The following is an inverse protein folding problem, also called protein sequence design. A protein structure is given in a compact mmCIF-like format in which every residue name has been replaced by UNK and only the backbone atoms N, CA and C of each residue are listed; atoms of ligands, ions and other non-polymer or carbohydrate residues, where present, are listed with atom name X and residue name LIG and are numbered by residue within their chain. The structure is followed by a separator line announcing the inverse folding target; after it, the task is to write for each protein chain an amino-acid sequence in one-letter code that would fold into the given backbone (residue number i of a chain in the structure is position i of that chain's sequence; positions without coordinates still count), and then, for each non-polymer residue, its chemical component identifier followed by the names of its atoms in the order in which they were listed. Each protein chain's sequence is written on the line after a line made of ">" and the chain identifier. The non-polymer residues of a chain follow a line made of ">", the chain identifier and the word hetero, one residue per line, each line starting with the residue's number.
data_IF_198308357348
#
_entry.id   IF_198308357348
#
_cell.length_a   1.000
_cell.length_b   1.000
_cell.length_c   1.000
_cell.angle_alpha   90.00
_cell.angle_beta   90.00
_cell.angle_gamma   90.00
#
_symmetry.space_group_name_H-M   'P 1'
#
loop_
_entity.id
_entity.type
_entity.pdbx_description
1 polymer ?
#
# COMPACT_ATOMS: atom_id res chain seq x y z
N UNK A 1 6.33 -1.52 -13.18
CA UNK A 1 5.92 -0.13 -13.01
C UNK A 1 4.99 0.43 -11.85
N UNK A 2 5.36 0.95 -10.25
CA UNK A 2 4.87 0.84 -9.51
C UNK A 2 3.60 1.41 -9.42
N UNK A 3 2.41 1.61 -8.82
CA UNK A 3 1.52 2.39 -8.41
C UNK A 3 0.98 3.20 -7.48
N UNK A 4 0.87 4.27 -7.85
CA UNK A 4 0.90 5.22 -6.33
C UNK A 4 -0.51 5.92 -6.13
N UNK A 5 -0.84 6.40 -5.51
CA UNK A 5 -2.10 7.22 -5.02
C UNK A 5 -2.11 8.04 -3.84
N UNK A 6 -2.71 9.48 -4.29
CA UNK A 6 -3.06 10.78 -3.74
C UNK A 6 -4.03 10.81 -3.19
N UNK A 7 -4.57 10.93 -2.20
CA UNK A 7 -5.53 11.99 -1.23
C UNK A 7 -4.98 12.97 -0.76
N UNK A 8 -6.13 13.84 -1.64
CA UNK A 8 -5.80 15.76 -1.47
C UNK A 8 -7.42 16.09 -0.57
N UNK A 9 -7.14 16.93 -0.17
CA UNK A 9 -7.73 17.62 0.52
C UNK A 9 -8.02 19.00 0.36
N UNK A 10 -8.20 19.96 -0.48
CA UNK A 10 -8.05 21.04 -0.64
C UNK A 10 -8.33 22.48 0.28
N UNK A 11 -9.12 22.19 1.04
CA UNK A 11 -9.80 22.95 1.48
C UNK A 11 -8.58 22.82 2.88
N UNK A 12 -7.83 22.13 3.36
CA UNK A 12 -6.91 22.08 4.49
C UNK A 12 -5.60 21.67 4.28
N UNK A 13 -5.46 21.91 2.98
CA UNK A 13 -4.00 21.70 2.09
C UNK A 13 -2.90 20.41 2.69
N UNK A 14 -4.01 19.35 2.62
CA UNK A 14 -3.29 18.32 3.36
C UNK A 14 -3.40 16.89 1.99
N UNK A 15 -2.05 16.99 1.49
CA UNK A 15 -1.51 15.91 0.56
C UNK A 15 -0.94 14.59 1.25
N UNK A 16 -1.75 13.78 0.91
CA UNK A 16 -1.13 12.28 1.56
C UNK A 16 -1.19 10.89 0.22
N UNK A 17 0.04 10.74 0.65
CA UNK A 17 0.38 10.03 -0.99
C UNK A 17 1.05 8.64 -0.33
N UNK A 18 0.16 7.66 -0.93
CA UNK A 18 1.34 6.19 -1.09
C UNK A 18 1.94 6.00 -1.87
N UNK A 19 3.21 5.15 -0.92
CA UNK A 19 4.39 4.56 -2.46
C UNK A 19 4.88 5.47 -3.14
N UNK A 20 5.42 6.61 -3.18
CA UNK A 20 5.91 7.78 -3.90
C UNK A 20 7.02 7.46 -4.43
N UNK A 21 7.11 6.82 -5.82
CA UNK A 21 7.99 6.24 -6.02
C UNK A 21 8.68 7.31 -7.11
N UNK A 22 8.42 8.27 -7.56
CA UNK A 22 9.19 9.36 -8.71
C UNK A 22 8.78 10.53 -7.91
N UNK A 23 9.57 11.11 -6.71
CA UNK A 23 9.31 11.94 -5.90
C UNK A 23 9.48 13.25 -6.55
N UNK A 24 10.05 13.69 -7.78
CA UNK A 24 10.22 15.27 -8.38
C UNK A 24 9.21 15.08 -8.89
N UNK A 25 8.62 14.36 -9.93
CA UNK A 25 7.01 14.56 -10.35
C UNK A 25 6.20 14.79 -10.12
N UNK A 26 5.92 14.47 -8.68
CA UNK A 26 5.33 14.25 -7.28
C UNK A 26 5.20 15.72 -6.93
N UNK A 27 6.09 16.28 -6.74
CA UNK A 27 6.44 17.70 -6.01
C UNK A 27 6.24 18.67 -7.68
N UNK A 28 6.42 18.75 -8.59
CA UNK A 28 6.35 19.51 -10.31
C UNK A 28 4.66 19.31 -10.15
N UNK A 29 4.17 18.12 -10.41
CA UNK A 29 2.35 18.10 -10.35
C UNK A 29 1.84 18.86 -9.61
N UNK A 30 2.21 18.63 -8.07
CA UNK A 30 1.38 18.88 -6.79
C UNK A 30 1.42 20.95 -6.93
N UNK A 31 2.85 21.31 -7.12
CA UNK A 31 3.26 22.40 -7.52
C UNK A 31 2.45 23.81 -8.40
N UNK A 32 2.38 22.64 -9.64
CA UNK A 32 1.26 23.25 -10.44
C UNK A 32 -0.45 23.47 -10.13
N UNK A 33 -0.89 23.01 -9.04
CA UNK A 33 -1.76 23.01 -8.21
C UNK A 33 -2.07 23.86 -7.75
N UNK A 34 -0.98 24.48 -6.81
CA UNK A 34 -0.61 25.25 -5.62
C UNK A 34 -0.34 24.24 -4.20
N UNK A 35 -0.11 22.92 -4.36
CA UNK A 35 -0.11 21.87 -3.31
C UNK A 35 1.10 21.45 -3.07
N UNK A 36 1.67 20.72 -2.12
CA UNK A 36 2.87 19.93 -1.36
C UNK A 36 2.31 19.15 -0.82
N UNK A 37 3.21 18.30 -0.63
CA UNK A 37 2.87 16.45 -0.17
C UNK A 37 3.40 17.12 1.54
N UNK A 38 1.81 16.75 1.93
CA UNK A 38 2.12 16.82 3.86
C UNK A 38 2.30 15.24 3.98
N UNK A 39 1.95 14.16 3.83
CA UNK A 39 2.44 13.18 4.39
C UNK A 39 2.37 11.99 3.07
N UNK A 40 3.69 10.70 3.55
CA UNK A 40 3.90 9.66 2.80
C UNK A 40 3.74 9.01 3.87
N UNK A 41 2.85 8.14 3.20
CA UNK A 41 2.27 6.40 3.69
C UNK A 41 2.87 5.44 2.60
N UNK A 42 4.01 4.29 3.74
CA UNK A 42 4.17 3.47 2.58
C UNK A 42 3.60 2.46 2.96
N UNK A 43 3.40 1.76 1.97
CA UNK A 43 3.01 0.25 2.45
C UNK A 43 3.83 -0.92 2.80
N UNK A 44 5.22 -0.90 2.27
CA UNK A 44 6.29 -1.77 2.63
C UNK A 44 7.35 -1.00 2.54
N UNK A 45 8.79 -1.51 2.75
CA UNK A 45 10.06 -0.76 2.73
C UNK A 45 10.86 -1.70 1.41
N UNK A 46 10.11 -2.48 1.12
CA UNK A 46 10.81 -2.87 -0.31
C UNK A 46 11.24 -1.84 -1.13
N UNK A 47 12.51 -1.62 -1.87
CA UNK A 47 12.87 -0.80 -2.56
C UNK A 47 12.41 0.34 -3.62
N UNK A 48 11.52 -0.64 -4.07
CA UNK A 48 10.50 -0.24 -5.63
C UNK A 48 9.58 0.45 -4.89
N UNK A 49 9.14 0.60 -3.74
CA UNK A 49 8.13 1.38 -3.08
C UNK A 49 8.83 2.56 -2.50
N UNK A 50 10.27 2.36 -2.05
CA UNK A 50 10.68 3.64 -1.14
C UNK A 50 11.63 4.44 -1.74
N UNK A 51 11.91 4.23 -2.66
CA UNK A 51 13.06 4.28 -3.83
C UNK A 51 13.15 6.06 -3.77
N UNK A 52 11.85 6.73 -3.65
CA UNK A 52 11.83 8.45 -3.93
C UNK A 52 11.66 8.71 -2.39
N UNK A 53 11.83 7.51 -1.77
CA UNK A 53 12.01 8.63 0.13
C UNK A 53 12.87 9.67 0.04
N UNK A 54 14.37 9.27 -0.01
CA UNK A 54 15.26 10.25 0.18
C UNK A 54 15.04 11.74 -0.70
N UNK A 55 15.00 11.62 -1.95
CA UNK A 55 14.14 12.70 -2.68
C UNK A 55 13.49 12.97 -2.63
N UNK A 56 12.35 12.85 -2.03
CA UNK A 56 11.22 13.57 -1.26
C UNK A 56 11.60 14.18 0.09
N UNK A 57 12.53 13.87 1.29
CA UNK A 57 13.28 14.53 2.10
C UNK A 57 13.72 15.81 2.20
N UNK A 58 14.55 15.60 0.83
CA UNK A 58 15.55 16.79 0.59
C UNK A 58 14.56 17.40 -0.30
N UNK A 59 13.41 17.39 -0.70
CA UNK A 59 12.08 18.29 -1.53
C UNK A 59 11.29 18.98 -0.84
N UNK A 60 11.63 18.28 0.69
CA UNK A 60 10.61 18.95 1.59
C UNK A 60 10.47 18.08 2.90
N UNK A 61 11.85 18.38 3.33
CA UNK A 61 11.74 17.91 5.14
C UNK A 61 11.08 17.92 5.93
N UNK A 62 9.76 18.58 5.97
CA UNK A 62 8.61 18.90 6.49
C UNK A 62 7.73 17.65 6.80
N UNK A 63 7.85 17.25 5.33
CA UNK A 63 6.64 16.03 5.03
C UNK A 63 6.80 14.84 6.41
N UNK A 64 5.58 14.80 6.58
CA UNK A 64 5.50 13.47 7.26
C UNK A 64 5.42 12.17 7.13
N UNK A 65 6.05 10.79 7.07
CA UNK A 65 6.36 9.78 6.91
C UNK A 65 5.80 8.89 7.83
N UNK A 66 4.63 8.11 7.55
CA UNK A 66 4.39 6.58 7.85
C UNK A 66 4.76 5.78 7.08
N UNK A 67 5.29 4.89 8.37
CA UNK A 67 5.23 3.11 8.25
C UNK A 67 4.84 2.19 9.13
N UNK A 68 4.78 0.80 9.02
CA UNK A 68 4.22 -0.11 9.72
C UNK A 68 5.50 -0.39 11.30
N UNK A 69 5.96 -0.39 12.07
CA UNK A 69 7.04 -0.56 12.96
C UNK A 69 7.45 -1.83 12.38
N UNK A 70 6.66 -3.08 12.11
CA UNK A 70 7.53 -4.02 11.91
C UNK A 70 8.03 -3.99 10.81
N UNK A 71 8.17 -2.74 10.17
CA UNK A 71 9.05 -2.73 8.48
C UNK A 71 10.41 -1.81 9.24
N UNK A 72 10.71 -1.93 10.85
CA UNK A 72 11.81 -1.68 11.55
C UNK A 72 12.77 -2.89 11.73
N UNK A 73 12.92 -3.73 10.72
CA UNK A 73 14.06 -5.00 10.48
C UNK A 73 15.28 -4.66 10.73
N UNK A 74 15.94 -4.79 11.83
CA UNK A 74 17.61 -3.96 10.75
C UNK A 74 18.59 -5.36 10.82
N UNK A 75 17.58 -6.55 10.58
CA UNK A 75 18.86 -7.85 9.75
C UNK A 75 18.06 -7.35 7.93
N UNK A 76 17.53 -6.78 8.11
CA UNK A 76 16.69 -6.55 6.50
C UNK A 76 17.39 -5.24 5.59
N UNK A 77 17.29 -4.14 6.45
CA UNK A 77 18.01 -3.07 6.39
C UNK A 77 18.98 -2.60 5.12
N UNK A 78 19.68 -3.45 5.37
CA UNK A 78 20.95 -3.55 4.39
C UNK A 78 20.84 -4.70 3.63
N UNK A 79 19.98 -5.35 2.86
CA UNK A 79 19.38 -6.36 2.50
C UNK A 79 19.11 -5.55 1.02
N UNK A 80 19.58 -5.82 -0.31
CA UNK A 80 19.70 -5.28 -1.80
C UNK A 80 17.95 -4.99 -1.70
N UNK A 81 16.79 -6.00 -1.22
CA UNK A 81 15.83 -5.72 -2.01
C UNK A 81 14.96 -4.73 -0.56
N UNK A 82 15.48 -4.00 0.30
CA UNK A 82 15.26 -3.08 1.18
C UNK A 82 15.59 -1.77 1.12
N UNK A 83 14.88 -1.02 1.55
CA UNK A 83 15.80 0.62 1.51
C UNK A 83 15.37 1.16 2.80
N UNK A 84 15.79 1.48 3.74
CA UNK A 84 15.94 2.27 4.78
C UNK A 84 15.35 3.86 4.62
N UNK A 85 13.65 3.30 5.74
CA UNK A 85 13.01 4.35 5.64
C UNK A 85 13.48 5.37 7.37
N UNK A 86 13.03 6.77 7.08
CA UNK A 86 13.06 6.74 9.40
C UNK A 86 11.84 7.35 8.67
N UNK A 87 10.79 6.69 9.29
CA UNK A 87 9.11 6.76 9.76
C UNK A 87 8.92 7.90 10.55
N UNK A 88 8.79 9.16 10.53
CA UNK A 88 8.61 10.09 11.91
C UNK A 88 7.08 9.90 12.06
N UNK A 89 6.20 8.78 12.13
CA UNK A 89 5.59 8.50 12.64
C UNK A 89 4.91 6.60 12.25
N UNK A 90 4.55 5.97 13.37
CA UNK A 90 4.27 4.45 13.12
C UNK A 90 3.05 3.43 13.11
N UNK A 91 2.47 2.67 12.40
CA UNK A 91 1.33 2.03 12.83
C UNK A 91 2.30 1.23 14.04
N UNK A 92 1.28 0.54 15.07
CA UNK A 92 1.75 -0.74 15.93
C UNK A 92 0.41 -1.72 15.73
N UNK A 93 -0.51 -1.68 15.25
CA UNK A 93 -1.70 -2.46 15.34
C UNK A 93 -1.28 -4.30 14.41
N UNK A 94 -1.49 -4.88 15.09
CA UNK A 94 -1.38 -6.11 15.44
C UNK A 94 -1.63 -6.66 13.71
N UNK A 95 -0.69 -7.81 13.60
CA UNK A 95 -1.20 -8.24 12.12
C UNK A 95 -3.11 -9.02 12.19
N UNK A 96 -3.25 -8.67 11.03
CA UNK A 96 -5.01 -8.49 10.47
C UNK A 96 -5.71 -7.59 11.18
N UNK A 97 -5.39 -6.78 12.02
CA UNK A 97 -6.07 -5.50 12.18
C UNK A 97 -6.12 -4.35 11.78
N UNK A 98 -7.11 -3.31 12.13
CA UNK A 98 -6.82 -2.90 11.61
C UNK A 98 -7.46 -1.11 12.46
N UNK A 99 -6.53 0.44 11.73
CA UNK A 99 -6.56 0.99 12.61
C UNK A 99 -7.00 2.56 11.56
N UNK A 100 -7.39 3.23 12.64
CA UNK A 100 -7.91 4.94 11.67
C UNK A 100 -6.97 5.88 10.93
N UNK A 101 -6.50 5.88 10.16
CA UNK A 101 -5.50 7.10 9.88
C UNK A 101 -6.37 8.56 9.56
N UNK A 102 -6.07 9.20 9.38
CA UNK A 102 -6.99 10.74 9.36
C UNK A 102 -6.34 12.21 9.40
N UNK A 103 -6.42 12.84 8.57
CA UNK A 103 -5.57 14.12 8.39
C UNK A 103 -6.53 15.25 7.55
N UNK A 104 -7.36 16.35 8.10
CA UNK A 104 -8.25 16.90 7.34
C UNK A 104 -9.63 16.48 7.25
N UNK A 105 -10.21 16.42 6.20
CA UNK A 105 -10.54 15.51 5.62
C UNK A 105 -10.54 13.88 5.15
N UNK A 106 -9.60 13.78 4.96
CA UNK A 106 -8.98 12.28 4.26
C UNK A 106 -8.88 11.26 6.00
N UNK A 107 -9.77 10.46 5.67
CA UNK A 107 -9.86 9.28 6.55
C UNK A 107 -9.84 8.08 5.96
N UNK A 108 -8.54 7.10 6.30
CA UNK A 108 -8.35 5.86 5.31
C UNK A 108 -8.18 4.86 7.14
N UNK A 109 -8.61 3.81 6.55
CA UNK A 109 -8.42 2.47 7.55
C UNK A 109 -7.40 1.92 7.56
N UNK A 110 -6.29 2.04 8.03
CA UNK A 110 -4.64 1.16 8.02
C UNK A 110 -4.84 -0.16 8.29
N UNK A 111 -4.49 -1.57 7.59
CA UNK A 111 -4.63 -2.83 8.42
C UNK A 111 -2.91 -3.32 7.96
N UNK A 112 -2.94 -3.85 9.00
CA UNK A 112 -1.41 -4.65 8.89
C UNK A 112 -1.48 -5.98 8.45
N UNK A 113 -0.64 -6.03 7.41
CA UNK A 113 -1.40 -7.37 5.75
C UNK A 113 -0.14 -8.04 6.10
N UNK A 114 0.60 -8.39 7.09
CA UNK A 114 2.31 -8.77 6.49
C UNK A 114 2.48 -10.44 5.88
N UNK A 115 3.51 -11.11 5.17
CA UNK A 115 3.59 -11.89 4.69
C UNK A 115 4.34 -11.53 3.54
N UNK A 116 4.59 -10.84 2.31
CA UNK A 116 5.41 -10.62 1.34
C UNK A 116 6.41 -9.61 2.21
N UNK A 117 5.89 -8.87 3.28
CA UNK A 117 7.49 -7.94 3.76
C UNK A 117 6.47 -8.13 5.02
N UNK A 118 7.40 -8.04 6.38
CA UNK A 118 7.07 -7.69 8.20
C UNK A 118 5.80 -6.76 7.82
N UNK A 119 6.40 -5.85 7.87
CA UNK A 119 5.30 -4.10 8.31
C UNK A 119 4.46 -4.15 7.13
N UNK A 120 4.40 -5.00 5.99
CA UNK A 120 3.45 -4.87 5.00
C UNK A 120 1.81 -4.02 5.82
N UNK A 121 1.27 -2.99 5.16
CA UNK A 121 0.06 -2.77 5.04
C UNK A 121 -0.99 -2.47 3.77
N UNK A 122 -2.27 -2.69 3.69
CA UNK A 122 -3.07 -1.97 2.95
C UNK A 122 -3.77 -1.10 3.73
N UNK A 123 -4.36 -0.50 2.37
CA UNK A 123 -4.66 0.94 2.71
C UNK A 123 -6.38 1.07 2.77
N UNK A 124 -7.30 1.52 2.70
CA UNK A 124 -8.24 2.15 2.00
C UNK A 124 -9.34 2.55 2.93
N UNK A 125 -9.85 3.93 1.70
CA UNK A 125 -10.79 4.56 2.25
C UNK A 125 -11.11 5.33 1.07
N UNK A 126 -12.33 6.25 0.43
CA UNK A 126 -12.55 7.34 -0.37
C UNK A 126 -12.93 6.49 -1.71
N UNK A 127 -13.37 5.37 -1.49
CA UNK A 127 -13.82 4.67 -2.72
C UNK A 127 -12.38 3.91 -3.33
N UNK A 128 -11.48 3.69 -2.57
CA UNK A 128 -9.84 2.87 -2.90
C UNK A 128 -9.77 1.83 -1.79
N UNK A 129 -9.11 0.70 -2.27
CA UNK A 129 -8.21 -0.24 -1.33
C UNK A 129 -6.90 -0.20 -2.28
N UNK A 130 -5.90 -0.09 -1.59
CA UNK A 130 -4.59 0.53 -2.02
C UNK A 130 -4.33 -1.12 -1.14
N UNK A 131 -3.43 -1.91 -2.15
CA UNK A 131 -3.33 -3.32 -1.63
C UNK A 131 -1.93 -3.72 -1.75
N UNK A 132 -1.47 -2.09 -2.06
CA UNK A 132 0.51 -2.81 -1.77
C UNK A 132 0.56 -4.24 -2.85
N UNK A 133 1.56 -4.70 -2.54
CA UNK A 133 2.25 -5.96 -2.87
C UNK A 133 1.53 -7.49 -2.15
N UNK A 134 0.17 -7.24 -0.91
CA UNK A 134 -0.69 -8.32 -0.74
C UNK A 134 -1.38 -8.58 -1.83
N UNK A 135 -1.79 -8.09 -2.92
CA UNK A 135 -2.64 -8.56 -3.73
C UNK A 135 -2.55 -7.54 -4.98
N UNK A 136 -2.16 -8.30 -6.28
CA UNK A 136 -2.31 -7.73 -7.88
C UNK A 136 -3.73 -7.81 -8.02
N UNK A 137 -3.68 -7.08 -9.30
CA UNK A 137 -5.26 -6.72 -10.08
C UNK A 137 -5.99 -8.36 -10.19
N UNK A 138 -4.42 -9.98 -10.91
CA UNK A 138 -5.01 -10.92 -10.56
C UNK A 138 -3.59 -11.77 -10.39
N UNK A 139 -4.10 -12.00 -8.73
CA UNK A 139 -3.28 -13.07 -7.80
C UNK A 139 -1.96 -11.85 -6.35
N UNK A 140 -1.25 -12.44 -5.91
CA UNK A 140 -0.56 -11.87 -4.72
C UNK A 140 0.94 -11.69 -4.68
N UNK A 141 1.60 -10.79 -4.19
CA UNK A 141 3.10 -10.54 -3.99
C UNK A 141 3.61 -11.96 -3.51
N UNK A 142 4.78 -12.29 -4.25
CA UNK A 142 5.69 -13.41 -3.65
C UNK A 142 6.21 -13.18 -2.27
N UNK A 143 6.16 -14.60 -1.92
CA UNK A 143 6.86 -14.70 -0.77
C UNK A 143 7.86 -15.41 -0.55
N UNK A 144 8.91 -15.32 -1.28
CA UNK A 144 10.09 -15.76 -1.28
C UNK A 144 11.52 -14.79 -1.10
N UNK A 145 11.10 -13.83 -0.62
CA UNK A 145 11.94 -12.76 -0.23
C UNK A 145 12.57 -12.81 1.18
N UNK A 146 13.49 -12.13 1.33
CA UNK A 146 13.75 -12.43 3.05
C UNK A 146 12.80 -11.18 3.95
N UNK A 147 12.39 -12.00 4.80
CA UNK A 147 11.64 -11.61 5.56
C UNK A 147 9.93 -11.73 5.23
N UNK A 148 9.79 -12.22 4.28
CA UNK A 148 8.36 -12.75 3.71
C UNK A 148 8.23 -14.27 4.41
N UNK A 149 6.98 -14.51 4.97
CA UNK A 149 6.07 -15.38 5.39
C UNK A 149 4.84 -15.53 4.92
N UNK A 150 4.83 -17.27 3.94
CA UNK A 150 3.89 -17.63 2.86
C UNK A 150 2.48 -18.02 3.82
N UNK A 151 2.35 -18.40 5.43
CA UNK A 151 1.64 -18.95 6.78
C UNK A 151 0.67 -17.35 6.30
N UNK A 152 1.65 -15.80 6.37
CA UNK A 152 0.94 -14.74 7.16
C UNK A 152 0.48 -13.65 5.84
N UNK A 153 1.10 -14.11 4.75
CA UNK A 153 0.53 -13.77 3.10
C UNK A 153 -1.07 -14.27 3.24
N UNK A 154 -1.32 -15.69 3.54
CA UNK A 154 -2.70 -16.14 3.32
C UNK A 154 -3.11 -16.03 4.35
N UNK A 155 -2.64 -15.83 5.40
CA UNK A 155 -3.87 -15.12 6.74
C UNK A 155 -4.35 -13.60 6.24
N UNK A 156 -3.25 -12.94 5.30
CA UNK A 156 -4.10 -11.70 5.47
C UNK A 156 -4.63 -11.27 4.36
N UNK A 157 -4.51 -11.99 3.33
CA UNK A 157 -5.08 -12.57 1.89
C UNK A 157 -6.66 -12.74 2.57
N UNK A 158 -6.73 -13.81 3.41
CA UNK A 158 -8.03 -14.11 3.75
C UNK A 158 -8.87 -12.89 4.83
N UNK A 159 -7.80 -12.29 5.42
CA UNK A 159 -8.26 -10.88 5.92
C UNK A 159 -8.82 -10.28 5.19
N UNK A 160 -7.71 -9.59 4.09
CA UNK A 160 -7.77 -8.50 3.39
C UNK A 160 -9.40 -9.23 2.26
N UNK A 161 -9.96 -10.57 2.05
CA UNK A 161 -11.21 -10.37 1.56
C UNK A 161 -12.04 -10.28 2.10
N UNK A 162 -12.50 -10.38 3.27
CA UNK A 162 -13.48 -10.13 4.49
C UNK A 162 -13.42 -8.77 4.54
N UNK A 163 -12.47 -7.85 4.36
CA UNK A 163 -12.40 -6.62 4.01
C UNK A 163 -13.83 -6.30 2.92
N UNK A 164 -13.14 -6.40 1.51
CA UNK A 164 -13.39 -6.21 -0.19
C UNK A 164 -14.35 -6.73 -0.13
N UNK A 165 -14.94 -8.10 0.50
CA UNK A 165 -16.67 -8.68 1.21
C UNK A 165 -17.36 -7.11 1.35
N UNK A 166 -16.99 -7.20 2.48
CA UNK A 166 -17.65 -5.75 3.11
C UNK A 166 -17.75 -4.02 2.42
N UNK A 167 -16.58 -3.97 1.20
CA UNK A 167 -16.58 -2.65 0.85
C UNK A 167 -17.70 -2.56 -0.63
N UNK A 168 -18.26 -1.54 -0.77
CA UNK A 168 -19.01 -1.40 -2.86
C UNK A 168 -17.96 -1.70 -3.30
N UNK A 169 -18.84 -2.63 -4.45
CA UNK A 169 -18.41 -3.58 -5.23
C UNK A 169 -17.85 -2.55 -6.63
N UNK A 170 -18.19 -1.02 -6.78
CA UNK A 170 -17.33 -0.39 -7.38
C UNK A 170 -16.07 0.38 -7.26
N UNK A 171 -15.71 0.68 -5.75
CA UNK A 171 -14.05 0.66 -5.50
C UNK A 171 -13.34 0.56 -6.07
N UNK A 172 -12.34 0.54 -6.05
CA UNK A 172 -11.02 0.80 -7.02
C UNK A 172 -10.00 -0.31 -5.66
N UNK A 173 -9.66 -1.06 -6.33
CA UNK A 173 -8.63 -2.33 -5.76
C UNK A 173 -7.61 -1.94 -6.71
N UNK A 174 -6.70 -1.06 -6.09
CA UNK A 174 -5.21 -0.71 -6.87
C UNK A 174 -4.05 -1.44 -6.20
N UNK A 175 -3.08 -2.17 -6.94
CA UNK A 175 -2.25 -2.82 -6.57
C UNK A 175 -0.77 -2.13 -6.54
N UNK A 176 0.49 -2.19 -6.01
CA UNK A 176 1.54 -2.31 -6.13
C UNK A 176 2.22 -2.22 -6.95
N UNK A 177 2.00 -3.00 -8.29
CA UNK A 177 2.34 -3.34 -9.12
C UNK A 177 1.41 -3.81 -10.61
N UNK A 178 1.34 -3.06 -11.95
CA UNK A 178 0.90 -3.89 -12.74
C UNK A 178 1.01 -5.03 -13.40
N UNK A 179 0.08 -6.05 -13.17
CA UNK A 179 0.47 -7.28 -14.03
C UNK A 179 -0.66 -7.87 -14.68
N UNK A 180 -0.44 -8.38 -15.73
CA UNK A 180 -1.59 -8.83 -16.58
C UNK A 180 -3.05 -9.07 -16.00
N UNK A 181 -4.35 -8.57 -16.75
CA UNK A 181 -5.99 -9.38 -16.15
C UNK A 181 -5.91 -10.78 -17.07
N UNK A 182 -6.99 -10.79 -16.56
CA UNK A 182 -7.75 -12.01 -17.13
C UNK A 182 -8.00 -12.22 -18.36
N UNK A 183 -7.96 -10.74 -19.33
CA UNK A 183 -8.41 -10.35 -20.72
C UNK A 183 -6.73 -9.97 -21.53
N UNK A 184 -5.76 -10.22 -20.72
CA UNK A 184 -4.20 -9.94 -21.24
C UNK A 184 -3.48 -8.53 -21.35
N UNK A 185 -4.97 -7.50 -21.04
CA UNK A 185 -4.64 -6.18 -20.94
C UNK A 185 -3.66 -6.32 -19.35
N UNK A 186 -3.44 -4.91 -18.75
CA UNK A 186 -2.15 -4.33 -18.08
C UNK A 186 -3.37 -3.12 -17.04
N UNK A 187 -4.44 -3.30 -16.61
CA UNK A 187 -5.07 -1.94 -15.91
C UNK A 187 -4.24 -1.69 -14.44
N UNK A 188 -4.55 -0.30 -14.18
CA UNK A 188 -3.49 0.08 -13.36
C UNK A 188 -4.48 -0.41 -11.98
N UNK A 189 -5.63 -0.92 -12.05
CA UNK A 189 -6.73 -0.70 -10.84
C UNK A 189 -7.83 -1.66 -11.70
N UNK A 190 -8.29 -2.69 -10.83
CA UNK A 190 -10.00 -3.74 -11.28
C UNK A 190 -11.00 -3.07 -10.17
N UNK A 191 -11.98 -3.26 -10.64
CA UNK A 191 -13.08 -2.96 -9.38
C UNK A 191 -13.10 -4.36 -8.21
N UNK A 192 -13.63 -3.45 -7.16
CA UNK A 192 -13.43 -4.73 -5.76
C UNK A 192 -14.03 -5.82 -6.60
N UNK A 193 -15.25 -5.34 -7.09
CA UNK A 193 -16.22 -6.79 -7.52
C UNK A 193 -15.48 -7.68 -8.45
N UNK A 194 -14.71 -6.93 -9.47
CA UNK A 194 -14.10 -8.19 -10.51
C UNK A 194 -12.62 -8.37 -9.58
N UNK A 195 -12.16 -8.20 -8.66
CA UNK A 195 -11.00 -8.37 -7.78
C UNK A 195 -11.32 -10.18 -7.15
N UNK A 196 -12.97 -9.73 -6.40
CA UNK A 196 -13.29 -10.73 -5.70
C UNK A 196 -14.16 -11.86 -6.59
N UNK A 197 -14.30 -11.63 -7.76
CA UNK A 197 -15.09 -12.71 -8.83
C UNK A 197 -13.63 -13.58 -9.55
N UNK A 198 -12.64 -12.79 -10.30
CA UNK A 198 -11.39 -13.22 -10.89
C UNK A 198 -10.14 -13.77 -9.94
N UNK A 199 -9.53 -12.68 -9.07
CA UNK A 199 -8.45 -12.86 -8.63
C UNK A 199 -8.30 -14.22 -8.14
N UNK A 200 -7.51 -15.34 -8.51
CA UNK A 200 -6.80 -16.14 -8.35
C UNK A 200 -6.49 -16.66 -6.69
N UNK A 201 -6.11 -15.63 -6.15
CA UNK A 201 -5.46 -15.56 -4.66
C UNK A 201 -6.31 -15.42 -4.01
N UNK A 202 -7.77 -14.65 -4.10
CA UNK A 202 -8.98 -14.60 -3.28
C UNK A 202 -9.67 -15.48 -3.61
N UNK A 203 -10.36 -16.43 -4.63
CA UNK A 203 -10.76 -17.98 -4.91
C UNK A 203 -9.74 -18.92 -4.23
N UNK A 204 -8.52 -18.99 -3.68
CA UNK A 204 -8.43 -20.24 -3.28
C UNK A 204 -9.21 -21.01 -2.51
N UNK A 205 -9.47 -21.89 -3.01
CA UNK A 205 -9.90 -23.04 -1.96
C UNK A 205 -9.51 -23.03 -0.37
N UNK A 206 -8.53 -22.73 -0.12
CA UNK A 206 -7.18 -23.28 1.03
C UNK A 206 -8.12 -21.99 2.16
N UNK A 207 -8.33 -20.77 1.34
CA UNK A 207 -8.64 -19.87 2.23
C UNK A 207 -9.74 -20.20 3.37
N UNK A 208 -10.74 -20.75 2.94
CA UNK A 208 -11.73 -21.49 3.31
C UNK A 208 -11.69 -22.34 4.64
N UNK A 209 -10.45 -22.89 4.22
CA UNK A 209 -9.49 -24.05 5.67
C UNK A 209 -8.43 -23.83 6.47
N UNK A 210 -7.60 -22.51 6.22
CA UNK A 210 -7.45 -21.65 7.14
C UNK A 210 -7.89 -21.15 8.85
#
# INVERSE_FOLDING_TARGET
>A
MNMNTAFIDRENEVVAIIDPFDSLRWVEELEREGLTPTHLLYTHTHRDHVVGYSSMIELNPEVEVWGHEDARVPELVNHVVFERVDFTRTWENSPNSSVEWGVGSISLIVTHSPGHAPGHVTIHGHGVYHAGDLLFTNGMGRVDLPGSNPRDQWSSIRHARRILESLPKDWRLIPGHRYNWIDGTTPDWVSVGDALSYNYALNDPSLDRL
#
